data_IF_553618933987
#
_entry.id   IF_553618933987
#
_cell.length_a   1.000
_cell.length_b   1.000
_cell.length_c   1.000
_cell.angle_alpha   90.00
_cell.angle_beta   90.00
_cell.angle_gamma   90.00
#
_symmetry.space_group_name_H-M   'P 1'
#
loop_
_entity.id
_entity.type
_entity.pdbx_description
1 polymer ?
#
# COMPACT_ATOMS: atom_id res chain seq x y z
N UNK A 1 -6.30 -47.89 5.31
CA UNK A 1 -5.83 -46.71 6.39
C UNK A 1 -6.83 -45.29 5.30
N UNK A 2 -7.83 -44.56 5.58
CA UNK A 2 -8.51 -43.90 4.92
C UNK A 2 -7.84 -42.63 5.00
N UNK A 3 -7.74 -41.51 4.18
CA UNK A 3 -7.13 -40.39 4.03
C UNK A 3 -8.64 -39.42 4.82
N UNK A 4 -8.09 -39.12 5.97
CA UNK A 4 -9.08 -37.75 6.36
C UNK A 4 -8.68 -36.89 5.37
N UNK A 5 -9.85 -36.43 4.74
CA UNK A 5 -10.40 -35.47 3.94
C UNK A 5 -10.30 -34.35 4.73
N UNK A 6 -9.49 -32.80 4.65
CA UNK A 6 -9.88 -31.90 5.60
C UNK A 6 -10.63 -30.94 5.21
N UNK A 7 -11.65 -31.42 5.94
CA UNK A 7 -13.05 -30.56 5.33
C UNK A 7 -13.33 -29.12 5.57
N UNK A 8 -12.95 -28.22 4.99
CA UNK A 8 -13.09 -27.19 5.51
C UNK A 8 -14.52 -26.56 5.47
N UNK A 9 -14.53 -26.10 6.81
CA UNK A 9 -15.74 -26.28 7.29
C UNK A 9 -16.16 -24.24 7.18
N UNK A 10 -17.13 -24.06 6.17
CA UNK A 10 -17.34 -22.33 6.42
C UNK A 10 -18.91 -22.89 6.59
N UNK A 11 -18.31 -21.81 8.39
CA UNK A 11 -19.60 -21.08 9.27
C UNK A 11 -20.26 -19.68 8.98
N UNK A 12 -21.10 -19.79 8.83
CA UNK A 12 -21.93 -18.37 8.68
C UNK A 12 -21.93 -17.36 10.25
N UNK A 13 -20.89 -16.51 10.41
CA UNK A 13 -20.36 -16.18 11.46
C UNK A 13 -21.51 -14.49 11.09
N UNK A 14 -21.84 -14.12 12.57
CA UNK A 14 -22.27 -12.62 12.09
C UNK A 14 -21.35 -11.37 12.17
N UNK A 15 -21.40 -10.66 11.49
CA UNK A 15 -20.24 -9.67 11.27
C UNK A 15 -20.15 -8.76 12.00
N UNK A 16 -20.16 -9.17 13.50
CA UNK A 16 -19.79 -7.83 14.52
C UNK A 16 -19.44 -6.81 14.09
N UNK A 17 -20.11 -5.65 14.48
CA UNK A 17 -19.16 -4.19 14.65
C UNK A 17 -17.43 -4.14 14.86
N UNK A 18 -17.23 -5.25 15.48
CA UNK A 18 -15.82 -5.23 15.39
C UNK A 18 -15.06 -5.87 14.54
N UNK A 19 -15.36 -7.37 13.92
CA UNK A 19 -15.10 -7.15 12.99
C UNK A 19 -15.37 -6.22 11.35
N UNK A 20 -16.40 -5.68 11.07
CA UNK A 20 -16.66 -4.62 10.68
C UNK A 20 -15.39 -3.66 10.56
N UNK A 21 -14.57 -3.39 12.07
CA UNK A 21 -13.93 -2.30 11.99
C UNK A 21 -12.78 -2.72 11.56
N UNK A 22 -12.36 -4.19 11.39
CA UNK A 22 -11.04 -5.08 11.55
C UNK A 22 -10.95 -4.99 9.86
N UNK A 23 -12.20 -5.45 9.20
CA UNK A 23 -12.49 -5.59 7.78
C UNK A 23 -12.50 -4.72 7.15
N UNK A 24 -12.94 -3.09 7.43
CA UNK A 24 -12.79 -1.60 6.69
C UNK A 24 -11.30 -1.46 6.68
N UNK A 25 -11.38 -1.57 4.98
CA UNK A 25 -10.30 -1.22 4.66
C UNK A 25 -10.05 -0.01 4.68
N UNK A 26 -8.66 0.48 5.02
CA UNK A 26 -8.41 1.99 4.91
C UNK A 26 -8.72 1.82 3.24
N UNK A 27 -9.60 3.21 2.94
CA UNK A 27 -9.29 3.47 1.64
C UNK A 27 -8.42 4.04 0.91
N UNK A 28 -7.49 3.91 0.00
CA UNK A 28 -6.31 4.75 -0.73
C UNK A 28 -7.39 5.75 -1.81
N UNK A 29 -7.44 7.20 -1.92
CA UNK A 29 -7.55 7.77 -2.99
C UNK A 29 -7.82 6.87 -4.38
N UNK A 30 -8.89 7.45 -5.23
CA UNK A 30 -9.34 6.52 -6.43
C UNK A 30 -8.36 6.70 -7.22
N UNK A 31 -7.29 7.86 -7.57
CA UNK A 31 -6.77 8.31 -8.23
C UNK A 31 -4.64 7.88 -8.00
N UNK A 32 -4.94 6.95 -6.81
CA UNK A 32 -3.63 6.72 -6.12
C UNK A 32 -2.99 6.09 -7.85
N UNK A 33 -3.60 5.18 -8.48
CA UNK A 33 -2.79 4.52 -9.57
C UNK A 33 -2.03 5.57 -10.47
N UNK A 34 -3.38 6.23 -10.64
CA UNK A 34 -2.81 7.20 -11.99
C UNK A 34 -1.66 7.92 -11.52
N UNK A 35 -1.71 8.31 -9.68
CA UNK A 35 -0.74 9.63 -9.56
C UNK A 35 0.72 8.30 -9.64
N UNK A 36 0.41 7.35 -8.98
CA UNK A 36 2.12 6.29 -9.17
C UNK A 36 2.45 6.02 -10.50
N UNK A 37 1.38 6.02 -11.65
CA UNK A 37 2.26 5.81 -12.96
C UNK A 37 2.32 6.75 -13.52
N UNK A 38 1.74 8.46 -13.11
CA UNK A 38 2.53 9.77 -13.73
C UNK A 38 3.96 10.39 -13.24
N UNK A 39 4.03 9.72 -11.86
CA UNK A 39 5.12 10.46 -11.01
C UNK A 39 6.52 9.95 -11.79
N UNK A 40 7.48 10.78 -11.74
CA UNK A 40 8.83 10.65 -12.86
C UNK A 40 9.90 9.90 -11.37
N UNK A 41 10.88 9.47 -11.27
CA UNK A 41 11.65 9.32 -10.28
C UNK A 41 11.99 10.51 -9.73
N UNK A 42 12.34 10.56 -8.13
CA UNK A 42 12.56 11.36 -7.38
C UNK A 42 11.37 12.40 -6.77
N UNK A 43 10.12 11.83 -7.66
CA UNK A 43 9.32 12.79 -6.55
C UNK A 43 8.61 11.68 -5.99
N UNK A 44 7.94 12.89 -5.11
CA UNK A 44 6.73 12.60 -3.66
C UNK A 44 5.41 12.58 -3.86
N UNK A 45 4.65 12.29 -3.12
CA UNK A 45 2.76 13.07 -2.81
C UNK A 45 3.52 12.09 -0.67
N UNK A 46 2.00 12.98 -0.22
CA UNK A 46 1.57 13.05 1.26
C UNK A 46 0.71 12.37 0.92
N UNK A 47 0.22 11.22 1.78
CA UNK A 47 -1.11 10.91 2.24
C UNK A 47 -1.19 11.58 3.80
N UNK A 48 -2.38 11.99 3.84
CA UNK A 48 -2.85 12.35 5.20
C UNK A 48 -3.71 11.02 6.04
N UNK A 49 -3.45 10.81 6.99
CA UNK A 49 -3.82 9.16 7.57
C UNK A 49 -3.80 9.28 9.27
N UNK A 50 -5.20 9.31 9.90
CA UNK A 50 -5.52 9.05 11.09
C UNK A 50 -4.54 7.67 11.56
N UNK A 51 -4.78 6.76 10.35
CA UNK A 51 -3.54 5.35 11.14
C UNK A 51 -2.55 4.91 10.12
N UNK A 52 -1.68 5.60 10.44
CA UNK A 52 -0.55 5.08 9.24
C UNK A 52 -0.08 3.50 9.07
N UNK A 53 -0.14 2.66 9.90
CA UNK A 53 -0.46 1.26 9.92
C UNK A 53 -0.99 0.99 8.84
N UNK A 54 -2.47 1.08 8.89
CA UNK A 54 -3.21 0.66 7.85
C UNK A 54 -3.16 1.41 6.45
N UNK A 55 -2.85 2.81 6.47
CA UNK A 55 -2.38 3.25 5.16
C UNK A 55 -1.49 2.64 4.72
N UNK A 56 -0.64 2.29 5.16
CA UNK A 56 1.03 1.32 4.73
C UNK A 56 0.92 0.34 4.04
N UNK A 57 -0.16 -0.51 5.03
CA UNK A 57 -0.74 -2.12 4.11
C UNK A 57 -1.45 -2.01 2.96
N UNK A 58 -2.52 -0.77 2.84
CA UNK A 58 -3.01 -0.49 1.68
C UNK A 58 -1.68 -0.07 0.61
N UNK A 59 -1.17 0.85 1.04
CA UNK A 59 0.02 1.18 0.09
C UNK A 59 0.55 -0.01 -0.47
N UNK A 60 0.95 -0.94 0.36
CA UNK A 60 1.89 -1.83 -0.08
C UNK A 60 1.25 -2.68 -0.63
N UNK A 61 0.18 -3.35 -0.28
CA UNK A 61 -0.97 -3.48 -1.83
C UNK A 61 -1.31 -3.56 -2.99
N UNK A 62 -1.23 -1.92 -2.69
CA UNK A 62 -1.34 -1.45 -3.93
C UNK A 62 0.30 -1.42 -5.20
N UNK A 63 0.89 -1.07 -4.42
CA UNK A 63 2.36 -0.92 -5.23
C UNK A 63 2.64 -2.41 -5.75
N UNK A 64 2.38 -3.77 -4.93
CA UNK A 64 2.33 -4.92 -5.28
C UNK A 64 1.79 -5.22 -6.40
N UNK A 65 0.15 -5.07 -6.72
CA UNK A 65 -0.73 -5.07 -7.80
C UNK A 65 -0.08 -4.00 -8.97
N UNK A 66 0.83 -2.83 -8.58
CA UNK A 66 1.32 -1.67 -9.59
C UNK A 66 2.94 -2.70 -10.24
N UNK A 67 3.33 -2.87 -9.18
CA UNK A 67 4.61 -3.57 -9.55
C UNK A 67 4.51 -5.11 -10.75
N UNK A 68 3.02 -6.07 -10.22
CA UNK A 68 2.78 -7.12 -10.80
C UNK A 68 1.97 -6.78 -12.58
N UNK A 69 2.19 -5.69 -12.56
CA UNK A 69 1.56 -5.45 -13.94
C UNK A 69 2.63 -4.75 -14.96
N UNK A 70 3.91 -4.41 -13.81
CA UNK A 70 4.94 -3.67 -14.90
C UNK A 70 6.09 -4.64 -14.00
N UNK A 71 6.88 -5.76 -14.63
CA UNK A 71 7.49 -6.58 -14.25
C UNK A 71 8.84 -5.84 -14.76
N UNK A 72 9.32 -5.46 -15.98
CA UNK A 72 10.15 -4.79 -16.18
C UNK A 72 10.67 -3.69 -16.17
N UNK A 73 9.64 -2.55 -15.52
CA UNK A 73 9.64 -1.22 -14.71
C UNK A 73 10.88 -1.13 -13.41
N UNK A 74 11.54 -0.57 -13.33
CA UNK A 74 12.79 -0.34 -12.64
C UNK A 74 12.63 0.51 -11.21
N UNK A 75 11.58 1.10 -11.56
CA UNK A 75 11.21 2.27 -10.25
C UNK A 75 10.54 0.91 -9.24
N UNK A 76 10.94 1.48 -7.72
CA UNK A 76 10.36 1.24 -7.02
C UNK A 76 9.56 2.33 -6.20
N UNK A 77 8.92 1.74 -5.09
CA UNK A 77 8.33 3.00 -4.26
C UNK A 77 8.87 2.37 -2.75
N UNK A 78 8.85 3.46 -2.14
CA UNK A 78 9.34 3.78 -0.37
C UNK A 78 8.18 4.12 0.23
N UNK A 79 7.75 3.92 1.69
CA UNK A 79 6.92 4.73 1.90
C UNK A 79 7.44 5.04 3.73
N UNK A 80 7.48 6.36 4.10
CA UNK A 80 7.88 6.78 5.56
C UNK A 80 6.53 7.38 5.88
N UNK A 81 6.10 7.11 7.07
CA UNK A 81 5.46 7.59 7.99
C UNK A 81 6.25 9.15 8.43
N UNK A 82 5.15 10.22 8.57
CA UNK A 82 5.95 11.53 8.43
C UNK A 82 4.74 12.42 8.90
N UNK A 83 4.88 13.31 9.45
CA UNK A 83 4.77 14.44 9.84
C UNK A 83 4.39 15.57 7.81
N UNK A 84 3.29 16.27 7.43
CA UNK A 84 3.83 17.06 6.66
C UNK A 84 3.64 18.95 7.37
N UNK A 85 4.03 19.66 6.46
CA UNK A 85 4.50 20.73 7.05
C UNK A 85 3.38 21.61 8.48
N UNK A 86 2.19 21.51 7.97
CA UNK A 86 0.94 21.53 8.50
C UNK A 86 1.36 21.03 10.14
N UNK A 87 2.18 20.15 9.98
CA UNK A 87 1.70 18.83 11.57
C UNK A 87 0.72 17.34 11.11
N UNK A 88 0.20 17.41 9.69
CA UNK A 88 -0.66 16.44 9.76
C UNK A 88 0.25 15.28 9.68
N UNK A 89 -0.25 13.65 10.17
CA UNK A 89 0.54 12.78 10.53
C UNK A 89 0.08 12.13 8.81
N UNK A 90 1.06 11.41 8.34
CA UNK A 90 0.36 10.95 7.19
C UNK A 90 1.52 9.73 6.69
N UNK A 91 1.54 9.27 5.62
CA UNK A 91 2.80 8.18 4.87
C UNK A 91 2.65 9.53 3.71
N UNK A 92 4.28 9.61 3.21
CA UNK A 92 4.95 9.67 2.42
C UNK A 92 5.52 8.91 1.42
N UNK A 93 5.13 8.94 -0.16
CA UNK A 93 5.60 7.91 -0.68
C UNK A 93 6.65 8.73 -1.74
N UNK A 94 7.93 7.83 -2.20
CA UNK A 94 8.26 8.22 -2.84
C UNK A 94 8.92 7.29 -4.25
N UNK A 95 9.34 7.88 -5.27
CA UNK A 95 9.40 6.77 -6.25
C UNK A 95 10.65 7.12 -7.16
N UNK A 96 11.62 5.96 -6.97
CA UNK A 96 12.96 6.06 -6.95
C UNK A 96 13.25 4.81 -8.09
N UNK A 97 14.21 4.85 -8.76
CA UNK A 97 14.78 4.44 -9.19
C UNK A 97 16.22 3.41 -8.54
N UNK A 98 16.53 2.18 -8.23
CA UNK A 98 17.65 1.46 -7.47
C UNK A 98 18.80 1.86 -8.08
N UNK A 99 18.62 1.75 -9.57
CA UNK A 99 19.56 1.54 -10.69
C UNK A 99 19.84 2.49 -11.31
N UNK A 100 19.32 3.72 -11.37
CA UNK A 100 20.03 4.97 -11.56
C UNK A 100 21.02 5.38 -10.68
N UNK A 101 22.16 5.41 -11.53
CA UNK A 101 23.54 5.69 -11.15
C UNK A 101 22.99 7.23 -10.54
N UNK A 102 24.19 7.12 -8.89
CA UNK A 102 24.14 7.96 -8.05
C UNK A 102 25.21 9.51 -8.43
N UNK A 103 24.83 9.71 -9.66
CA UNK A 103 25.01 10.96 -10.52
C UNK A 103 24.08 11.83 -10.10
N UNK A 104 24.43 11.96 -8.80
CA UNK A 104 23.49 13.52 -8.28
C UNK A 104 24.61 13.61 -6.80
N UNK A 105 26.17 13.72 -6.50
CA UNK A 105 26.20 15.26 -5.87
C UNK A 105 27.73 15.77 -6.73
#
# INVERSE_FOLDING_TARGET
>A
MMDTDNILKVDDIEMTDDIKKRVIKERLPSNIGETMDDMKANQSFFLKTDDPQKKLFALRSRYKRWKDKRPEDPHKFSFVQTEDDDGNLGIRVYKYNPNANNEQI
#
